data_IF_470202560699
#
_entry.id   IF_470202560699
#
_cell.length_a   1.000
_cell.length_b   1.000
_cell.length_c   1.000
_cell.angle_alpha   90.00
_cell.angle_beta   90.00
_cell.angle_gamma   90.00
#
_symmetry.space_group_name_H-M   'P 1'
#
loop_
_entity.id
_entity.type
_entity.pdbx_description
1 polymer ?
#
# COMPACT_ATOMS: atom_id res chain seq x y z
N UNK A 1 3.40 -18.00 16.08
CA UNK A 1 4.40 -17.23 16.39
C UNK A 1 3.51 -15.74 16.49
N UNK A 2 3.39 -15.44 18.38
CA UNK A 2 3.63 -14.12 18.61
C UNK A 2 4.12 -12.87 18.30
N UNK A 3 4.01 -12.11 18.06
CA UNK A 3 4.82 -10.74 17.19
C UNK A 3 5.52 -10.18 18.76
N UNK A 4 6.38 -9.41 18.64
CA UNK A 4 7.30 -9.12 19.90
C UNK A 4 6.52 -7.38 20.35
N UNK A 5 6.83 -7.41 21.36
CA UNK A 5 6.01 -6.04 22.35
C UNK A 5 7.44 -5.59 22.62
N UNK A 6 8.27 -4.34 22.31
CA UNK A 6 8.91 -4.06 22.37
C UNK A 6 8.35 -2.37 23.29
N UNK A 7 9.41 -2.28 24.17
CA UNK A 7 8.87 -0.65 24.76
C UNK A 7 10.28 -0.01 24.73
N UNK A 8 10.26 0.99 24.34
CA UNK A 8 10.55 2.33 23.98
C UNK A 8 10.21 3.70 24.76
N UNK A 9 11.31 4.31 24.98
CA UNK A 9 11.21 5.82 25.29
C UNK A 9 10.92 6.82 24.29
N UNK A 10 9.62 7.76 24.66
CA UNK A 10 9.35 8.46 23.09
C UNK A 10 10.33 9.49 23.06
N UNK A 11 10.49 10.29 22.27
CA UNK A 11 12.02 11.03 21.61
C UNK A 11 11.47 12.77 22.07
N UNK A 12 10.23 12.64 22.60
CA UNK A 12 9.64 14.16 22.80
C UNK A 12 9.57 14.57 24.44
N UNK A 13 9.40 13.16 24.76
CA UNK A 13 8.03 13.40 26.64
C UNK A 13 9.47 12.13 27.20
N UNK A 14 10.32 11.37 27.05
CA UNK A 14 10.83 10.78 27.27
C UNK A 14 10.38 9.14 27.72
N UNK A 15 9.20 9.39 27.90
CA UNK A 15 8.03 8.58 28.98
C UNK A 15 7.90 7.15 28.16
N UNK A 16 7.86 6.04 28.69
CA UNK A 16 8.00 4.61 28.29
C UNK A 16 7.13 4.26 27.45
N UNK A 17 6.79 4.05 26.06
CA UNK A 17 5.87 3.58 25.67
C UNK A 17 5.84 2.23 25.03
N UNK A 18 4.98 1.11 24.94
CA UNK A 18 4.80 -0.29 24.17
C UNK A 18 4.39 0.33 22.80
N UNK A 19 4.92 -0.46 22.07
CA UNK A 19 4.90 -0.89 21.19
C UNK A 19 4.69 -1.96 20.36
N UNK A 20 3.56 -2.26 20.60
CA UNK A 20 3.19 -4.21 20.11
C UNK A 20 3.42 -4.27 18.47
N UNK A 21 4.14 -5.20 18.14
CA UNK A 21 3.80 -5.24 16.70
C UNK A 21 2.77 -6.18 15.98
N UNK A 22 2.11 -6.66 16.81
CA UNK A 22 0.72 -7.45 16.69
C UNK A 22 -0.27 -6.32 16.00
N UNK A 23 -0.45 -4.96 16.54
CA UNK A 23 -1.35 -4.36 16.50
C UNK A 23 -1.15 -2.57 16.02
N UNK A 24 -0.05 -2.44 15.78
CA UNK A 24 0.60 -0.86 15.15
C UNK A 24 0.94 -0.87 14.16
N UNK A 25 0.68 0.09 13.93
CA UNK A 25 0.69 0.26 12.25
C UNK A 25 2.24 0.27 11.67
N UNK A 26 2.27 -0.48 10.68
CA UNK A 26 3.43 -0.75 9.90
C UNK A 26 3.87 -0.49 8.79
N UNK A 27 5.30 0.05 8.34
CA UNK A 27 6.01 0.44 7.01
C UNK A 27 6.38 -1.14 6.61
N UNK A 28 6.47 -1.45 5.59
CA UNK A 28 7.49 -2.64 4.62
C UNK A 28 8.09 -1.76 3.51
N UNK A 29 9.65 -2.31 3.62
CA UNK A 29 10.88 -1.71 3.09
C UNK A 29 11.17 -3.26 2.43
N UNK A 30 11.75 -3.22 1.13
CA UNK A 30 12.44 -4.51 0.48
C UNK A 30 13.31 -3.76 0.07
N UNK A 31 14.55 -4.34 0.75
CA UNK A 31 15.64 -4.05 -0.71
C UNK A 31 16.32 -5.34 -1.15
N UNK A 32 17.17 -5.19 -2.55
CA UNK A 32 17.60 -6.43 -3.28
C UNK A 32 18.89 -5.55 -3.57
N UNK A 33 19.91 -6.61 -2.40
CA UNK A 33 21.64 -5.98 -2.65
C UNK A 33 22.03 -7.21 -2.92
N UNK A 34 22.84 -7.59 -4.07
CA UNK A 34 23.79 -8.81 -4.66
C UNK A 34 22.87 -9.96 -4.49
N UNK A 35 21.38 -9.51 -5.24
CA UNK A 35 20.33 -10.91 -5.82
C UNK A 35 19.86 -11.50 -3.91
N UNK A 36 20.04 -11.14 -3.02
CA UNK A 36 19.57 -11.32 -1.68
C UNK A 36 18.55 -10.43 -1.47
N UNK A 37 17.20 -10.44 -0.73
CA UNK A 37 16.08 -9.80 -0.81
C UNK A 37 16.25 -9.49 1.01
N UNK A 38 16.44 -8.73 1.67
CA UNK A 38 16.24 -7.95 2.80
C UNK A 38 15.08 -7.13 2.88
N UNK A 39 14.21 -7.38 4.03
CA UNK A 39 13.00 -6.89 4.13
C UNK A 39 13.14 -6.30 5.51
N UNK A 40 12.43 -5.18 5.93
CA UNK A 40 12.58 -4.49 7.45
C UNK A 40 11.13 -3.50 7.03
N UNK A 41 10.50 -3.69 8.91
CA UNK A 41 9.54 -3.38 8.84
C UNK A 41 9.75 -2.17 9.43
N UNK A 42 8.81 -1.21 9.68
CA UNK A 42 9.34 -0.19 10.84
C UNK A 42 7.56 0.22 11.52
N UNK A 43 7.77 -0.24 12.20
CA UNK A 43 6.56 0.04 12.89
C UNK A 43 6.37 1.37 13.42
N UNK A 44 5.01 1.99 13.32
CA UNK A 44 5.06 3.30 14.21
C UNK A 44 3.61 3.48 15.12
N UNK A 45 4.18 4.04 16.24
CA UNK A 45 3.39 4.27 17.03
C UNK A 45 2.98 5.66 17.80
N UNK A 46 2.17 6.57 18.17
CA UNK A 46 2.30 7.73 18.88
C UNK A 46 1.95 7.46 20.66
N UNK A 47 2.92 8.26 20.88
CA UNK A 47 3.21 8.52 22.12
C UNK A 47 1.67 8.78 22.66
N UNK A 48 1.34 8.31 23.78
CA UNK A 48 -0.10 8.70 24.77
C UNK A 48 -0.33 9.59 25.45
N UNK A 49 1.02 10.18 26.14
CA UNK A 49 0.97 11.88 26.39
C UNK A 49 1.11 12.74 25.24
N UNK A 50 2.16 12.81 24.53
CA UNK A 50 2.54 14.11 23.73
C UNK A 50 2.17 13.47 22.55
N UNK A 51 1.53 12.76 21.52
CA UNK A 51 0.92 12.37 20.34
C UNK A 51 2.22 12.66 19.42
N UNK A 52 3.37 12.43 19.44
CA UNK A 52 4.79 12.17 19.04
C UNK A 52 4.61 11.47 18.53
N UNK A 53 4.93 11.26 17.08
CA UNK A 53 5.68 9.87 16.25
C UNK A 53 6.61 9.36 16.47
N UNK A 54 6.71 8.16 17.15
CA UNK A 54 8.00 7.16 17.58
C UNK A 54 7.96 5.85 16.51
N UNK A 55 8.72 5.75 16.02
CA UNK A 55 9.23 4.27 15.06
C UNK A 55 10.12 3.48 15.77
N UNK A 56 9.84 2.64 14.76
CA UNK A 56 10.32 1.06 16.09
C UNK A 56 10.85 0.16 14.08
N UNK A 57 12.23 -0.03 14.13
CA UNK A 57 12.24 -1.01 12.80
C UNK A 57 12.83 -2.52 13.44
N UNK A 58 12.27 -3.49 12.71
CA UNK A 58 12.69 -4.83 12.94
C UNK A 58 13.05 -5.56 11.49
N UNK A 59 13.77 -5.90 11.30
CA UNK A 59 14.99 -6.80 10.21
C UNK A 59 14.13 -8.31 10.27
N UNK A 60 13.99 -8.94 11.62
CA UNK A 60 14.02 -10.25 12.23
C UNK A 60 12.70 -10.51 11.45
N UNK A 61 12.25 -11.40 10.84
CA UNK A 61 10.95 -11.63 10.47
C UNK A 61 9.69 -12.65 11.51
N UNK A 62 10.88 -13.59 12.37
CA UNK A 62 10.37 -14.23 13.55
C UNK A 62 9.47 -12.96 14.42
N UNK A 63 9.91 -12.01 14.57
CA UNK A 63 9.38 -11.03 15.54
C UNK A 63 8.13 -10.27 14.89
N UNK A 64 7.87 -10.34 13.69
CA UNK A 64 6.59 -9.51 12.96
C UNK A 64 5.16 -10.57 12.92
N UNK A 65 5.31 -11.73 13.83
CA UNK A 65 4.12 -12.50 13.95
C UNK A 65 3.86 -13.20 12.70
N UNK A 66 2.24 -13.34 12.25
CA UNK A 66 1.90 -13.87 11.66
C UNK A 66 1.38 -12.63 10.41
N UNK A 67 1.46 -11.50 10.79
CA UNK A 67 0.96 -10.16 9.70
C UNK A 67 1.41 -10.76 8.60
N UNK A 68 0.82 -10.57 7.63
CA UNK A 68 1.30 -10.47 6.41
C UNK A 68 1.36 -9.03 5.54
N UNK A 69 2.70 -8.61 5.24
CA UNK A 69 2.90 -7.21 4.74
C UNK A 69 2.14 -6.54 3.21
N UNK A 70 2.14 -5.78 3.03
CA UNK A 70 1.53 -5.22 1.48
C UNK A 70 2.08 -6.10 0.42
N UNK A 71 1.44 -6.93 -0.38
CA UNK A 71 1.92 -7.72 -1.41
C UNK A 71 2.12 -6.64 -2.57
N UNK A 72 3.13 -6.56 -3.38
CA UNK A 72 3.51 -5.93 -4.58
C UNK A 72 2.93 -6.64 -5.42
N UNK A 73 2.38 -7.98 -6.01
CA UNK A 73 1.73 -8.23 -6.73
C UNK A 73 0.20 -7.76 -6.80
N UNK A 74 -0.11 -7.79 -5.99
CA UNK A 74 -1.89 -6.65 -5.40
C UNK A 74 -1.86 -5.63 -6.19
N UNK A 75 -0.84 -4.72 -5.82
CA UNK A 75 -0.60 -3.20 -6.42
C UNK A 75 -0.43 -3.43 -7.68
N UNK A 76 0.52 -4.49 -8.47
CA UNK A 76 1.04 -4.57 -10.07
C UNK A 76 -0.62 -5.13 -10.82
N UNK A 77 -1.20 -6.29 -10.02
CA UNK A 77 -2.30 -6.63 -10.84
C UNK A 77 -3.86 -5.43 -10.58
N UNK A 78 -3.44 -4.74 -9.72
CA UNK A 78 -4.93 -3.34 -9.72
C UNK A 78 -4.29 -2.55 -10.76
N UNK A 79 -2.50 -2.30 -11.16
CA UNK A 79 -2.89 -0.96 -11.99
C UNK A 79 -3.02 -1.82 -13.88
N UNK A 80 -2.64 -2.97 -13.78
CA UNK A 80 -2.96 -3.73 -15.31
C UNK A 80 -4.38 -3.53 -15.08
N UNK A 81 -5.30 -4.28 -13.96
CA UNK A 81 -6.80 -4.10 -14.32
C UNK A 81 -7.15 -2.61 -14.85
N UNK A 82 -6.55 -1.77 -14.58
CA UNK A 82 -7.25 -0.77 -14.46
C UNK A 82 -7.30 -0.14 -16.03
N UNK A 83 -5.82 -0.25 -16.20
CA UNK A 83 -5.04 0.10 -17.21
C UNK A 83 -5.88 -0.47 -18.63
N UNK A 84 -6.20 -1.87 -18.60
CA UNK A 84 -7.43 -2.63 -19.24
C UNK A 84 -8.58 -2.23 -19.31
N UNK A 85 -9.14 -2.10 -18.32
CA UNK A 85 -10.44 -1.30 -18.10
C UNK A 85 -10.91 -0.40 -19.14
N UNK A 86 -9.87 0.57 -19.10
CA UNK A 86 -9.66 2.52 -19.62
C UNK A 86 -9.69 2.24 -20.97
N UNK A 87 -8.69 1.16 -21.65
CA UNK A 87 -8.28 0.89 -23.31
C UNK A 87 -10.13 0.78 -23.43
N UNK A 88 -10.86 -0.58 -22.88
CA UNK A 88 -12.26 -1.01 -23.30
C UNK A 88 -13.01 -0.08 -23.41
N UNK A 89 -12.91 0.83 -22.32
CA UNK A 89 -14.33 2.23 -22.39
C UNK A 89 -13.72 2.58 -23.43
N UNK A 90 -12.55 3.14 -23.39
CA UNK A 90 -12.49 3.94 -24.63
C UNK A 90 -12.61 3.31 -26.21
N UNK A 91 -12.40 2.35 -26.42
CA UNK A 91 -12.77 1.53 -27.39
C UNK A 91 -14.78 1.47 -27.34
N UNK A 92 -15.17 1.20 -26.61
CA UNK A 92 -16.57 1.16 -26.70
C UNK A 92 -17.39 2.90 -26.90
N UNK A 93 -16.65 3.99 -25.81
CA UNK A 93 -16.88 5.12 -26.61
C UNK A 93 -16.93 5.89 -27.48
N UNK A 94 -15.61 5.16 -28.12
CA UNK A 94 -15.09 5.67 -29.98
C UNK A 94 -16.41 4.85 -31.03
N UNK A 95 -16.66 3.68 -30.57
CA UNK A 95 -17.91 2.71 -31.32
C UNK A 95 -19.17 3.31 -31.30
N UNK A 96 -19.16 4.02 -30.09
CA UNK A 96 -20.83 5.00 -29.96
C UNK A 96 -20.51 6.27 -30.58
N UNK A 97 -19.89 6.55 -30.27
CA UNK A 97 -19.19 8.57 -31.13
C UNK A 97 -19.27 7.92 -32.76
N UNK A 98 -18.67 7.37 -33.56
CA UNK A 98 -18.90 6.98 -34.41
C UNK A 98 -20.40 6.12 -35.49
N UNK A 99 -21.14 5.52 -34.42
CA UNK A 99 -22.30 5.00 -34.41
C UNK A 99 -23.13 6.35 -34.57
N UNK A 100 -23.29 7.52 -33.54
CA UNK A 100 -23.74 8.23 -33.67
C UNK A 100 -23.65 9.55 -34.22
N UNK A 101 -22.48 9.65 -34.96
CA UNK A 101 -21.85 10.63 -36.24
C UNK A 101 -22.52 10.37 -36.98
N UNK A 102 -22.53 8.93 -38.12
CA UNK A 102 -23.06 8.20 -38.63
C UNK A 102 -24.75 8.50 -38.52
N UNK A 103 -24.89 8.14 -37.97
CA UNK A 103 -26.84 8.58 -37.43
C UNK A 103 -26.85 10.03 -37.47
N UNK A 104 -25.99 10.72 -37.71
CA UNK A 104 -26.41 12.09 -37.34
C UNK A 104 -25.86 12.57 -38.97
N UNK A 105 -24.89 12.01 -39.57
CA UNK A 105 -24.91 12.45 -41.10
C UNK A 105 -25.82 11.86 -42.05
N UNK A 106 -26.01 10.39 -41.61
CA UNK A 106 -27.60 9.84 -42.53
C UNK A 106 -28.90 10.69 -42.24
N UNK A 107 -29.49 11.56 -41.43
CA UNK A 107 -30.05 12.67 -41.04
C UNK A 107 -29.84 14.07 -41.71
N UNK A 108 -29.09 14.19 -41.73
CA UNK A 108 -28.93 15.48 -42.30
C UNK A 108 -28.95 15.42 -43.87
N UNK A 109 -28.37 14.27 -44.39
CA UNK A 109 -27.89 14.09 -45.82
C UNK A 109 -28.99 13.36 -46.45
N UNK A 110 -30.36 12.42 -45.55
CA UNK A 110 -31.41 12.16 -46.30
C UNK A 110 -32.41 13.24 -46.68
#
# INVERSE_FOLDING_TARGET
MEAKKVIISCENCGEDMEVDFNTAHFSSEIQIMNGKKKQKRTYIAHCPECNTINTVSSENKEEWGNRKGPTVKFFAFSGLFSCLITIILAIVVMYFAFKGIMTIFDWIFS
#
